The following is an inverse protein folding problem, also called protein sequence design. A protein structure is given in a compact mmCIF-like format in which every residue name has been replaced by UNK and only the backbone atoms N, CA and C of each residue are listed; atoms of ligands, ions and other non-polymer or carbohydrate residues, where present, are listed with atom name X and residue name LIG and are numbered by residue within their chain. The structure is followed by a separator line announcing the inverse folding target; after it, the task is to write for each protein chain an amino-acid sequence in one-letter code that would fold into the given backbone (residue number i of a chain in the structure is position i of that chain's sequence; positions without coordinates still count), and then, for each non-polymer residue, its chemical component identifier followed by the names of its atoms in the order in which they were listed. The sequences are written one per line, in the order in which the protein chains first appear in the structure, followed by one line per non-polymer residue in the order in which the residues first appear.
data_IF_860058359416
#
_entry.id   IF_860058359416
#
_cell.length_a   1.000
_cell.length_b   1.000
_cell.length_c   1.000
_cell.angle_alpha   90.00
_cell.angle_beta   90.00
_cell.angle_gamma   90.00
#
_symmetry.space_group_name_H-M   'P 1'
#
loop_
_entity.id
_entity.type
_entity.pdbx_description
1 polymer ?
#
# COMPACT_ATOMS: atom_id res chain seq x y z
N UNK A 1 10.55 27.54 -15.41
CA UNK A 1 11.45 26.42 -15.08
C UNK A 1 10.34 25.56 -13.86
N UNK A 2 10.09 24.11 -14.25
CA UNK A 2 9.28 23.58 -13.36
C UNK A 2 10.47 23.45 -12.48
N UNK A 3 9.56 23.68 -10.83
CA UNK A 3 10.87 23.62 -9.51
C UNK A 3 11.13 22.04 -9.35
N UNK A 4 12.22 21.77 -9.30
CA UNK A 4 12.65 20.49 -9.14
C UNK A 4 11.76 19.74 -7.72
N UNK A 5 10.73 18.94 -7.92
CA UNK A 5 10.10 18.94 -6.62
C UNK A 5 10.94 18.26 -5.34
N UNK A 6 12.21 18.00 -5.38
CA UNK A 6 13.36 17.64 -4.50
C UNK A 6 13.06 18.34 -3.61
N UNK A 7 13.11 19.80 -4.08
CA UNK A 7 13.33 21.05 -3.03
C UNK A 7 11.42 21.44 -2.30
N UNK A 8 10.68 20.48 -2.75
CA UNK A 8 9.32 20.55 -2.14
C UNK A 8 9.56 20.58 -0.49
N UNK A 9 9.51 21.67 0.57
CA UNK A 9 8.77 21.32 1.51
C UNK A 9 7.92 20.92 2.15
N UNK A 10 7.95 19.75 3.01
CA UNK A 10 6.88 19.22 3.11
C UNK A 10 5.93 20.02 4.14
N UNK A 11 6.11 20.99 5.03
CA UNK A 11 5.85 22.01 5.89
C UNK A 11 4.32 22.76 5.29
N UNK A 12 4.89 22.96 4.00
CA UNK A 12 3.79 23.44 2.73
C UNK A 12 2.38 22.82 2.74
N UNK A 13 2.63 21.62 2.95
CA UNK A 13 1.69 20.03 2.72
C UNK A 13 1.05 19.82 4.04
N UNK A 14 0.73 20.83 4.88
CA UNK A 14 0.06 20.53 6.50
C UNK A 14 -1.07 21.51 6.22
N UNK A 15 -2.20 20.40 7.55
CA UNK A 15 -3.37 21.18 7.77
C UNK A 15 -3.83 20.60 8.42
N UNK A 16 -4.74 21.59 9.68
CA UNK A 16 -4.93 21.34 10.73
C UNK A 16 -6.07 20.08 10.86
N UNK A 17 -5.84 18.82 10.89
CA UNK A 17 -6.40 17.61 11.83
C UNK A 17 -6.71 17.38 13.19
N UNK A 18 -8.16 17.49 13.66
CA UNK A 18 -8.38 17.25 14.73
C UNK A 18 -8.75 16.19 14.63
N UNK A 19 -8.15 15.14 16.00
CA UNK A 19 -8.71 13.88 16.83
C UNK A 19 -9.84 13.61 16.30
N UNK A 20 -10.79 14.57 16.10
CA UNK A 20 -12.27 14.22 16.04
C UNK A 20 -12.79 13.87 15.03
N UNK A 21 -11.89 14.27 13.78
CA UNK A 21 -12.22 13.93 12.62
C UNK A 21 -11.62 12.55 12.06
N UNK A 22 -10.59 11.50 13.09
CA UNK A 22 -10.15 10.74 12.54
C UNK A 22 -11.01 9.66 12.86
N UNK A 23 -11.95 8.87 11.88
CA UNK A 23 -12.20 7.68 11.63
C UNK A 23 -11.64 6.39 12.66
N UNK A 24 -12.05 5.98 13.87
CA UNK A 24 -11.22 4.90 14.68
C UNK A 24 -12.01 3.78 14.57
N UNK A 25 -12.99 3.82 14.00
CA UNK A 25 -13.48 2.30 13.60
C UNK A 25 -14.31 2.80 12.16
N UNK A 26 -14.71 1.80 11.43
CA UNK A 26 -15.37 1.40 10.32
C UNK A 26 -17.14 2.09 10.65
N UNK A 27 -17.63 2.34 9.71
CA UNK A 27 -18.99 2.50 9.76
C UNK A 27 -19.85 0.91 9.73
N UNK A 28 -21.21 0.69 10.29
CA UNK A 28 -21.44 -0.39 10.56
C UNK A 28 -21.75 -0.89 8.80
N UNK A 29 -22.20 0.10 8.03
CA UNK A 29 -22.33 -0.41 6.71
C UNK A 29 -21.44 0.47 6.24
N UNK A 30 -20.40 0.08 5.57
CA UNK A 30 -19.18 0.56 4.69
C UNK A 30 -19.65 1.51 3.56
N UNK A 31 -20.33 1.04 3.24
CA UNK A 31 -20.52 2.13 1.90
C UNK A 31 -21.08 3.26 2.34
N UNK A 32 -22.02 2.96 3.25
CA UNK A 32 -22.60 4.65 3.57
C UNK A 32 -21.62 5.74 4.01
N UNK A 33 -20.48 5.11 3.63
CA UNK A 33 -19.46 5.86 3.78
C UNK A 33 -19.89 7.46 3.09
N UNK A 34 -19.48 8.72 3.21
CA UNK A 34 -19.25 9.90 2.46
C UNK A 34 -18.15 10.11 1.33
N UNK A 35 -19.27 10.97 -0.07
CA UNK A 35 -18.22 10.53 -1.17
C UNK A 35 -18.07 11.83 -1.29
N UNK A 36 -16.56 12.59 -1.59
CA UNK A 36 -16.48 13.87 -2.04
C UNK A 36 -15.71 13.82 -3.82
N UNK A 37 -16.51 14.76 -4.57
CA UNK A 37 -16.34 14.36 -5.85
C UNK A 37 -15.48 15.65 -5.98
N UNK A 38 -14.01 15.13 -6.65
CA UNK A 38 -13.85 17.03 -7.20
C UNK A 38 -13.62 16.54 -8.56
N UNK A 39 -14.17 17.11 -9.56
CA UNK A 39 -14.03 17.19 -10.96
C UNK A 39 -13.72 18.69 -11.82
N UNK A 40 -12.75 18.60 -11.98
CA UNK A 40 -12.37 19.99 -12.86
C UNK A 40 -12.45 21.04 -12.68
N UNK A 41 -12.21 20.87 -11.10
CA UNK A 41 -12.09 22.16 -9.92
C UNK A 41 -13.58 22.24 -8.91
N UNK A 42 -14.20 21.85 -9.73
CA UNK A 42 -16.12 21.79 -8.44
C UNK A 42 -16.09 20.65 -7.71
N UNK A 43 -16.41 20.97 -6.87
CA UNK A 43 -16.48 20.01 -5.33
C UNK A 43 -18.23 19.51 -5.04
N UNK A 44 -18.70 18.07 -4.97
CA UNK A 44 -19.80 18.11 -4.57
C UNK A 44 -19.55 16.72 -3.66
N UNK A 45 -20.71 16.63 -2.94
CA UNK A 45 -20.68 15.37 -2.04
C UNK A 45 -21.67 14.47 -2.45
N UNK A 46 -21.64 13.14 -2.31
CA UNK A 46 -22.53 12.25 -2.15
C UNK A 46 -22.56 11.35 -1.12
N UNK A 47 -23.22 10.11 -1.19
CA UNK A 47 -22.60 8.70 -0.17
C UNK A 47 -22.05 7.87 -1.38
N UNK A 48 -20.87 7.25 -0.82
CA UNK A 48 -20.01 5.93 -1.52
C UNK A 48 -21.19 5.12 -2.63
N UNK A 49 -22.38 4.70 -2.05
CA UNK A 49 -22.84 3.70 -2.70
C UNK A 49 -23.33 4.43 -4.09
N UNK A 50 -23.22 5.71 -4.37
CA UNK A 50 -23.64 6.26 -5.62
C UNK A 50 -22.29 6.54 -6.56
N UNK A 51 -21.58 5.85 -5.81
CA UNK A 51 -19.61 6.07 -6.89
C UNK A 51 -19.43 5.29 -8.21
N UNK A 52 -20.67 4.52 -8.81
CA UNK A 52 -20.73 3.90 -10.02
C UNK A 52 -21.56 5.15 -11.04
N UNK A 53 -22.31 6.24 -10.38
CA UNK A 53 -22.91 7.11 -11.16
C UNK A 53 -22.06 8.18 -11.78
N UNK A 54 -20.73 8.53 -11.23
CA UNK A 54 -19.90 9.35 -11.59
C UNK A 54 -18.82 8.95 -12.43
N UNK A 55 -19.12 7.69 -12.87
CA UNK A 55 -17.78 6.76 -13.40
C UNK A 55 -18.31 6.72 -14.70
N UNK A 56 -17.42 6.91 -16.14
CA UNK A 56 -18.14 6.74 -17.25
C UNK A 56 -18.10 5.06 -17.54
N UNK A 57 -19.36 4.56 -18.37
CA UNK A 57 -18.67 3.13 -18.67
C UNK A 57 -17.98 2.98 -19.46
N UNK A 58 -17.51 1.92 -19.63
CA UNK A 58 -16.56 1.40 -20.31
C UNK A 58 -15.27 1.50 -19.86
N UNK A 59 -14.91 2.23 -18.69
CA UNK A 59 -14.07 2.47 -17.93
C UNK A 59 -12.74 1.27 -17.09
N UNK A 60 -11.80 1.28 -16.96
CA UNK A 60 -11.42 0.33 -16.30
C UNK A 60 -10.55 0.68 -14.77
N UNK A 61 -11.31 -0.20 -13.92
CA UNK A 61 -10.97 0.17 -11.99
C UNK A 61 -10.02 -0.88 -12.01
N UNK A 62 -8.78 -0.49 -11.25
CA UNK A 62 -8.07 -1.92 -10.63
C UNK A 62 -7.79 -1.27 -8.97
N UNK A 63 -7.78 -2.29 -8.46
CA UNK A 63 -7.78 -2.58 -7.03
C UNK A 63 -6.30 -2.83 -6.60
N UNK A 64 -6.10 -2.99 -5.51
CA UNK A 64 -4.95 -3.90 -4.72
C UNK A 64 -5.57 -4.74 -4.44
N UNK A 65 -4.99 -5.84 -4.22
CA UNK A 65 -5.90 -7.12 -3.71
C UNK A 65 -5.02 -7.43 -2.39
N UNK A 66 -4.00 -7.08 -2.36
CA UNK A 66 -3.27 -7.49 -0.86
C UNK A 66 -4.44 -7.41 0.37
N UNK A 67 -3.44 -8.65 1.36
CA UNK A 67 -4.43 -9.15 2.32
C UNK A 67 -3.05 -8.74 3.71
N UNK A 68 -4.08 -7.88 4.71
CA UNK A 68 -2.82 -7.95 5.61
C UNK A 68 -2.56 -8.69 6.70
N UNK A 69 -1.05 -9.06 7.30
CA UNK A 69 -1.36 -10.28 8.10
C UNK A 69 -0.94 -10.00 9.16
N UNK A 70 -0.69 -10.75 10.24
CA UNK A 70 -0.98 -10.63 11.61
C UNK A 70 1.19 -10.52 12.01
N UNK A 71 1.25 -9.18 11.23
CA UNK A 71 2.80 -8.93 11.57
C UNK A 71 3.37 -8.69 13.13
N UNK A 72 2.65 -8.32 14.04
CA UNK A 72 2.72 -7.77 15.37
C UNK A 72 3.09 -8.88 16.11
N UNK A 73 4.07 -9.50 16.75
CA UNK A 73 4.62 -10.22 17.46
C UNK A 73 5.10 -10.06 19.11
N UNK A 74 4.28 -10.72 20.21
CA UNK A 74 4.11 -10.05 21.26
C UNK A 74 5.24 -10.88 22.14
N UNK A 75 6.56 -11.21 22.77
CA UNK A 75 7.15 -11.85 23.75
C UNK A 75 7.55 -11.49 24.61
N UNK A 76 7.02 -12.23 25.99
CA UNK A 76 7.51 -12.06 27.45
C UNK A 76 9.19 -12.37 28.24
N UNK A 77 10.02 -12.23 28.60
CA UNK A 77 10.75 -12.28 29.33
C UNK A 77 10.22 -12.80 30.25
N UNK A 78 11.61 -13.44 31.22
CA UNK A 78 11.27 -14.27 32.53
C UNK A 78 11.40 -12.82 33.20
N UNK A 79 12.11 -11.76 33.06
CA UNK A 79 11.72 -10.74 33.81
C UNK A 79 10.43 -9.76 33.87
N UNK A 80 9.39 -10.41 33.19
CA UNK A 80 8.32 -9.90 32.69
C UNK A 80 8.38 -8.79 31.49
N UNK A 81 9.25 -8.45 31.20
CA UNK A 81 9.23 -6.93 30.01
C UNK A 81 8.82 -7.76 28.76
N UNK A 82 7.66 -6.15 28.47
CA UNK A 82 7.05 -7.17 26.77
C UNK A 82 8.31 -6.74 26.24
N UNK A 83 8.21 -7.55 25.16
CA UNK A 83 8.78 -7.04 23.64
C UNK A 83 7.98 -7.16 22.23
N UNK A 84 8.08 -5.91 21.86
CA UNK A 84 7.05 -6.66 20.31
C UNK A 84 8.30 -6.57 19.23
N UNK A 85 7.59 -7.47 18.61
CA UNK A 85 8.60 -7.68 17.25
C UNK A 85 7.65 -7.26 16.36
N UNK A 86 7.67 -6.21 15.29
CA UNK A 86 6.64 -6.06 14.20
C UNK A 86 7.88 -6.27 12.84
N UNK A 87 7.07 -7.35 12.61
CA UNK A 87 7.54 -7.83 10.75
C UNK A 87 7.21 -6.66 9.44
N UNK A 88 8.39 -6.48 9.10
CA UNK A 88 8.22 -5.32 8.09
C UNK A 88 8.45 -6.00 6.38
N UNK A 89 9.35 -6.53 6.36
CA UNK A 89 9.66 -7.48 5.46
C UNK A 89 10.34 -8.89 5.39
N UNK A 90 10.23 -9.49 4.51
CA UNK A 90 10.89 -10.69 4.68
C UNK A 90 12.07 -11.01 4.27
N UNK A 91 13.25 -11.32 4.49
CA UNK A 91 14.93 -11.10 3.70
C UNK A 91 15.24 -12.90 3.39
N UNK A 92 15.04 -13.50 4.26
CA UNK A 92 15.17 -15.32 3.74
C UNK A 92 14.03 -16.53 4.42
N UNK A 93 13.64 -16.54 2.94
CA UNK A 93 13.64 -16.02 1.54
C UNK A 93 13.14 -14.34 1.65
N UNK A 94 13.57 -13.92 0.83
CA UNK A 94 12.99 -12.67 0.30
C UNK A 94 11.81 -12.20 -0.47
N UNK A 95 11.17 -13.06 -0.87
CA UNK A 95 9.92 -13.69 -1.46
C UNK A 95 8.70 -13.83 -0.11
N UNK A 96 7.86 -12.99 -0.34
CA UNK A 96 6.55 -13.11 1.05
C UNK A 96 5.96 -14.81 0.42
N UNK A 97 5.45 -15.11 -0.73
CA UNK A 97 4.79 -16.65 -0.55
C UNK A 97 5.89 -17.58 -0.24
N UNK A 98 6.90 -17.38 -0.74
CA UNK A 98 7.86 -18.71 -0.15
C UNK A 98 8.58 -18.27 1.14
N UNK A 99 8.77 -17.37 1.99
CA UNK A 99 8.63 -16.96 3.62
C UNK A 99 7.51 -17.53 4.57
N UNK A 100 6.59 -17.22 3.94
CA UNK A 100 5.01 -18.12 4.49
C UNK A 100 5.46 -19.01 3.97
N UNK A 101 6.00 -20.09 3.68
CA UNK A 101 5.77 -21.31 3.33
C UNK A 101 6.72 -22.06 3.87
N UNK A 102 7.49 -21.74 4.45
CA UNK A 102 8.62 -21.91 5.33
C UNK A 102 8.13 -22.76 6.98
N UNK A 103 8.73 -23.58 6.97
CA UNK A 103 8.31 -24.98 7.81
C UNK A 103 9.23 -24.97 9.30
N UNK A 104 10.13 -24.57 9.15
CA UNK A 104 11.03 -24.77 10.21
C UNK A 104 11.36 -22.89 10.59
N UNK A 105 11.91 -22.44 9.82
CA UNK A 105 12.38 -21.09 10.02
C UNK A 105 12.01 -20.13 9.31
N UNK A 106 11.99 -18.44 9.71
CA UNK A 106 12.03 -17.71 8.59
C UNK A 106 12.71 -16.58 8.86
N UNK A 107 12.94 -15.44 7.98
CA UNK A 107 14.36 -14.46 8.48
C UNK A 107 13.31 -12.72 8.30
N UNK A 108 12.77 -12.31 8.89
CA UNK A 108 12.45 -11.00 8.63
C UNK A 108 13.16 -9.98 9.10
N UNK A 109 13.08 -8.69 8.38
CA UNK A 109 13.79 -7.11 9.01
C UNK A 109 12.01 -6.95 10.06
N UNK A 110 12.39 -6.38 11.18
CA UNK A 110 11.52 -6.06 12.09
C UNK A 110 12.07 -4.30 13.20
N UNK A 111 10.56 -3.86 13.16
CA UNK A 111 11.00 -2.87 13.90
C UNK A 111 11.09 -3.48 15.72
N UNK A 112 11.19 -3.39 16.75
CA UNK A 112 11.45 -3.38 17.78
C UNK A 112 10.81 -2.80 18.50
N UNK A 113 9.47 -2.86 19.45
CA UNK A 113 9.57 -2.42 20.37
C UNK A 113 10.10 -2.77 22.03
N UNK A 114 10.63 -2.25 22.77
CA UNK A 114 11.43 -1.88 24.01
C UNK A 114 12.56 -2.59 23.98
N UNK A 115 13.38 -2.60 22.59
CA UNK A 115 14.16 -2.44 22.49
C UNK A 115 15.66 -3.03 23.31
N UNK A 116 15.44 -1.98 24.50
CA UNK A 116 16.69 -1.75 25.04
C UNK A 116 16.32 -2.71 26.33
N UNK A 117 15.54 -3.65 26.25
CA UNK A 117 15.42 -4.76 27.34
C UNK A 117 15.68 -6.11 26.42
N UNK A 118 15.83 -6.17 25.11
CA UNK A 118 16.01 -6.94 24.53
C UNK A 118 17.61 -7.02 24.14
N UNK A 119 18.54 -7.23 25.10
CA UNK A 119 20.02 -6.90 24.21
C UNK A 119 20.49 -8.43 23.81
N UNK A 120 20.21 -9.15 24.55
CA UNK A 120 21.02 -10.66 23.95
C UNK A 120 19.70 -11.79 24.42
N UNK A 121 20.08 -12.66 23.82
CA UNK A 121 19.58 -14.46 24.05
C UNK A 121 18.15 -14.24 22.97
N UNK A 122 17.47 -15.11 23.39
CA UNK A 122 16.59 -15.59 22.78
C UNK A 122 14.71 -15.66 23.04
N UNK A 123 14.11 -14.81 22.12
CA UNK A 123 12.35 -14.83 22.88
C UNK A 123 12.05 -15.63 22.71
N UNK A 124 11.36 -16.22 23.43
CA UNK A 124 10.30 -17.54 23.37
C UNK A 124 9.22 -17.41 23.99
N UNK A 125 8.08 -17.73 22.66
CA UNK A 125 6.29 -17.97 23.39
C UNK A 125 6.37 -19.59 22.86
N UNK A 126 5.24 -20.11 23.48
CA UNK A 126 4.27 -21.21 23.58
C UNK A 126 2.81 -20.84 23.15
N UNK A 127 2.68 -21.51 22.51
CA UNK A 127 1.05 -21.44 21.90
C UNK A 127 1.00 -22.63 20.77
N UNK A 128 -0.55 -22.73 21.03
CA UNK A 128 -1.06 -24.39 20.28
C UNK A 128 -1.13 -23.73 18.85
N UNK A 129 -0.63 -24.38 17.70
CA UNK A 129 -1.16 -23.81 16.44
C UNK A 129 -1.59 -25.45 15.52
N UNK A 130 -2.90 -25.33 15.09
CA UNK A 130 -3.42 -26.38 14.62
C UNK A 130 -3.46 -27.78 15.32
N UNK A 131 -3.27 -27.38 16.68
CA UNK A 131 -3.53 -28.77 17.65
C UNK A 131 -2.03 -28.80 18.03
N UNK A 132 -1.00 -29.00 17.27
CA UNK A 132 0.26 -28.63 18.00
C UNK A 132 0.53 -28.03 18.94
N UNK A 133 1.53 -28.12 20.08
CA UNK A 133 2.14 -27.57 20.87
C UNK A 133 3.19 -26.64 20.00
N UNK A 134 3.46 -25.63 19.72
CA UNK A 134 4.74 -24.48 19.25
C UNK A 134 5.43 -24.01 20.15
N UNK A 135 6.46 -24.25 19.87
CA UNK A 135 7.69 -23.01 20.61
C UNK A 135 7.82 -21.99 19.78
N UNK A 136 7.61 -20.94 19.68
CA UNK A 136 8.01 -19.96 18.37
C UNK A 136 9.58 -19.43 19.50
N UNK A 137 10.53 -19.32 18.91
CA UNK A 137 11.51 -19.01 18.64
C UNK A 137 11.90 -17.44 18.64
N UNK A 138 12.03 -16.25 18.91
CA UNK A 138 13.05 -15.37 18.04
C UNK A 138 14.03 -14.88 18.62
N UNK A 139 15.18 -14.66 17.30
CA UNK A 139 16.82 -14.39 17.19
C UNK A 139 17.00 -13.25 17.14
N UNK A 140 18.04 -11.95 17.63
CA UNK A 140 17.73 -10.97 17.25
C UNK A 140 19.25 -11.16 16.44
N UNK A 141 19.30 -10.39 15.16
CA UNK A 141 20.87 -10.44 14.52
C UNK A 141 20.69 -8.90 13.93
N UNK A 142 21.60 -8.62 13.02
CA UNK A 142 22.34 -7.45 12.59
C UNK A 142 21.05 -5.96 12.76
N UNK A 143 21.50 -5.13 12.63
CA UNK A 143 20.42 -3.11 12.46
C UNK A 143 20.87 -3.04 11.22
N UNK A 144 20.21 -2.50 10.89
CA UNK A 144 19.43 -2.02 9.37
C UNK A 144 18.95 -1.20 9.82
N UNK A 145 19.61 0.25 9.78
CA UNK A 145 18.90 1.58 10.06
C UNK A 145 18.31 1.81 11.30
N UNK A 146 16.75 1.59 11.27
CA UNK A 146 15.97 1.43 12.46
C UNK A 146 15.26 0.54 12.96
N UNK A 147 15.47 -0.87 12.07
CA UNK A 147 15.18 -1.90 12.25
C UNK A 147 16.29 -3.11 12.24
N UNK A 148 15.80 -4.55 12.93
CA UNK A 148 16.60 -5.49 12.83
C UNK A 148 16.35 -6.54 12.23
N UNK A 149 17.31 -7.43 11.81
CA UNK A 149 17.09 -8.69 10.72
C UNK A 149 16.70 -9.46 12.19
N UNK A 150 15.34 -10.39 12.08
CA UNK A 150 15.33 -11.39 13.26
C UNK A 150 14.75 -12.45 12.88
N UNK A 151 15.52 -13.42 12.77
CA UNK A 151 15.40 -14.92 12.95
C UNK A 151 13.99 -15.62 14.09
N UNK A 152 12.89 -15.88 12.98
CA UNK A 152 11.92 -16.71 13.74
C UNK A 152 12.77 -18.52 13.22
N UNK A 153 12.13 -19.21 14.70
CA UNK A 153 12.80 -20.83 14.70
C UNK A 153 11.36 -21.27 15.07
N UNK A 154 11.03 -22.65 15.00
CA UNK A 154 9.74 -23.04 15.37
C UNK A 154 9.65 -24.62 15.47
N UNK A 155 9.38 -25.53 16.25
CA UNK A 155 9.64 -27.18 16.52
C UNK A 155 9.06 -27.99 15.71
N UNK A 156 8.02 -27.38 14.73
CA UNK A 156 7.16 -28.47 13.89
C UNK A 156 6.90 -28.27 12.72
N UNK A 157 7.05 -29.04 11.47
CA UNK A 157 7.36 -28.99 9.92
C UNK A 157 6.32 -28.92 9.43
N UNK A 158 5.09 -29.21 10.65
CA UNK A 158 3.83 -29.26 9.79
C UNK A 158 2.91 -27.92 9.94
N UNK A 159 3.55 -26.84 10.28
CA UNK A 159 3.37 -25.15 10.50
C UNK A 159 4.06 -24.43 10.14
N UNK A 160 3.51 -24.11 8.92
CA UNK A 160 4.03 -22.88 8.25
C UNK A 160 4.13 -21.26 8.92
N UNK A 161 4.81 -20.94 8.77
CA UNK A 161 5.52 -19.70 8.97
C UNK A 161 4.17 -18.38 8.73
N UNK A 162 3.08 -18.74 8.43
CA UNK A 162 1.72 -18.01 8.05
C UNK A 162 1.07 -18.70 8.74
N UNK A 163 1.18 -19.53 9.22
CA UNK A 163 0.54 -20.56 10.42
C UNK A 163 0.78 -19.59 11.69
N UNK A 164 2.39 -19.87 11.83
CA UNK A 164 2.99 -18.98 12.67
C UNK A 164 2.31 -17.26 13.37
N UNK A 165 2.05 -16.74 12.25
CA UNK A 165 1.63 -15.05 12.32
C UNK A 165 0.25 -15.19 12.47
N UNK A 166 -0.35 -16.44 12.27
CA UNK A 166 -1.98 -16.33 12.16
C UNK A 166 -2.32 -16.52 14.02
N UNK A 167 -1.43 -17.24 14.18
CA UNK A 167 -1.85 -17.64 15.69
C UNK A 167 -1.10 -16.78 16.76
N UNK A 168 -0.09 -16.48 16.71
CA UNK A 168 1.20 -15.82 17.40
C UNK A 168 0.72 -14.15 17.62
N UNK A 169 0.18 -13.64 16.10
CA UNK A 169 1.16 -12.23 15.66
C UNK A 169 -0.61 -11.75 16.02
N UNK A 170 -0.12 -10.53 16.42
CA UNK A 170 -1.53 -9.44 16.02
C UNK A 170 -1.66 -8.79 15.18
N UNK A 171 -3.37 -8.19 14.34
CA UNK A 171 -2.94 -7.37 13.07
C UNK A 171 -2.67 -5.94 13.51
N UNK A 172 -1.83 -4.96 12.75
CA UNK A 172 -1.56 -4.00 12.87
C UNK A 172 -1.71 -3.38 12.41
N UNK A 173 -2.60 -2.03 13.32
CA UNK A 173 -3.73 -0.74 12.66
C UNK A 173 -2.62 0.00 13.04
N UNK A 174 -3.35 1.18 12.15
CA UNK A 174 -2.11 2.54 12.19
C UNK A 174 -2.09 3.04 13.43
N UNK A 175 -1.10 3.38 13.68
CA UNK A 175 -0.57 4.69 15.14
C UNK A 175 -1.31 5.38 15.09
N UNK A 176 -2.14 6.25 14.29
CA UNK A 176 -3.46 7.28 14.35
C UNK A 176 -4.53 7.04 14.65
N UNK A 177 -5.18 5.91 14.87
CA UNK A 177 -6.14 5.76 15.08
C UNK A 177 -6.03 5.72 16.55
N UNK A 178 -5.01 5.79 17.55
CA UNK A 178 -4.68 5.72 19.19
C UNK A 178 -5.93 4.65 19.63
N UNK A 179 -5.73 3.74 19.35
CA UNK A 179 -6.62 2.71 19.88
C UNK A 179 -5.50 0.95 20.03
N UNK A 180 -5.97 0.23 21.25
CA UNK A 180 -5.72 -0.75 21.01
C UNK A 180 -6.24 -2.07 19.62
N UNK A 181 -5.64 -2.86 19.00
CA UNK A 181 -5.95 -3.74 17.86
C UNK A 181 -7.81 -4.86 18.32
N UNK A 182 -8.06 -5.00 18.09
CA UNK A 182 -9.56 -5.59 18.85
C UNK A 182 -9.87 -6.79 17.62
N UNK A 183 -10.56 -7.89 18.27
CA UNK A 183 -10.78 -9.30 17.41
C UNK A 183 -11.47 -8.85 15.85
N UNK A 184 -12.18 -7.80 16.01
CA UNK A 184 -13.62 -7.10 15.04
C UNK A 184 -12.06 -6.22 13.66
N UNK A 185 -10.99 -6.29 14.36
CA UNK A 185 -10.09 -5.14 13.31
C UNK A 185 -9.41 -6.87 12.19
N UNK A 186 -9.62 -7.88 12.58
CA UNK A 186 -9.11 -9.04 11.22
C UNK A 186 -10.29 -8.83 10.39
N UNK A 187 -11.41 -8.72 10.35
CA UNK A 187 -12.22 -8.73 9.20
C UNK A 187 -12.39 -6.89 8.81
N UNK A 188 -12.55 -5.97 9.88
CA UNK A 188 -12.91 -4.58 9.24
C UNK A 188 -11.63 -3.75 8.93
N UNK A 189 -10.00 -4.34 8.80
CA UNK A 189 -8.75 -3.87 8.59
C UNK A 189 -8.79 -4.38 7.72
N UNK A 190 -9.72 -5.02 6.21
CA UNK A 190 -8.98 -5.91 5.18
C UNK A 190 -10.18 -5.28 4.13
N UNK A 191 -9.65 -5.25 2.90
CA UNK A 191 -10.93 -5.05 1.44
C UNK A 191 -11.96 -6.65 1.21
N UNK A 192 -13.19 -6.34 1.00
CA UNK A 192 -13.87 -7.35 0.38
C UNK A 192 -12.91 -8.08 -0.32
N UNK A 193 -11.87 -7.90 -1.21
CA UNK A 193 -11.73 -8.53 -2.51
C UNK A 193 -9.91 -8.77 -2.09
N UNK A 194 -10.00 -8.86 -0.69
CA UNK A 194 -8.09 -8.81 -0.12
C UNK A 194 -8.17 -10.41 -0.32
N UNK A 195 -6.91 -11.08 -0.79
CA UNK A 195 -6.21 -12.16 -1.64
C UNK A 195 -5.27 -12.62 -1.18
N UNK A 196 -4.09 -11.87 -1.68
CA UNK A 196 -2.99 -12.47 -1.75
C UNK A 196 -2.00 -11.70 -0.20
N UNK A 197 -1.71 -12.68 0.93
CA UNK A 197 -0.83 -12.21 2.04
C UNK A 197 0.18 -11.42 1.92
N UNK A 198 0.57 -10.92 2.88
CA UNK A 198 1.95 -10.19 2.75
C UNK A 198 2.01 -8.53 3.16
N UNK A 199 1.08 -7.73 3.41
CA UNK A 199 0.82 -6.58 3.57
C UNK A 199 0.66 -6.53 5.03
N UNK A 200 1.43 -5.37 5.73
CA UNK A 200 1.30 -4.82 6.91
C UNK A 200 0.36 -3.48 7.42
N UNK A 201 -0.22 -2.99 5.93
CA UNK A 201 -1.31 -2.08 6.21
C UNK A 201 -2.49 -2.38 4.99
N UNK A 202 -3.34 -2.67 5.50
CA UNK A 202 -5.00 -2.61 4.25
C UNK A 202 -4.44 -1.21 3.75
N UNK A 203 -4.68 -1.89 2.33
CA UNK A 203 -5.40 -0.29 0.58
C UNK A 203 -6.48 -0.12 1.32
N UNK A 204 -6.59 1.44 2.48
CA UNK A 204 -7.71 1.55 2.66
C UNK A 204 -8.72 2.39 2.78
N UNK A 205 -8.22 2.94 1.19
CA UNK A 205 -9.33 3.44 -0.04
C UNK A 205 -10.09 2.39 -0.22
N UNK A 206 -9.69 0.88 -0.44
CA UNK A 206 -10.83 -0.14 -0.56
C UNK A 206 -11.61 -0.43 0.48
N UNK A 207 -11.46 -0.13 1.38
CA UNK A 207 -12.48 -0.57 2.78
C UNK A 207 -14.14 -0.25 2.66
N UNK A 208 -14.40 0.89 2.13
CA UNK A 208 -15.64 1.88 1.96
C UNK A 208 -16.46 0.51 0.81
N UNK A 209 -15.35 -0.24 -0.03
CA UNK A 209 -16.04 -0.98 -1.17
C UNK A 209 -16.86 -2.17 -0.45
N UNK A 210 -18.16 -2.89 -0.43
CA UNK A 210 -19.21 -4.02 -0.58
C UNK A 210 -19.18 -4.42 -1.65
N UNK A 211 -19.44 -6.00 -1.97
CA UNK A 211 -20.38 -6.83 -2.82
C UNK A 211 -20.97 -5.65 -3.73
N UNK A 212 -22.08 -5.21 -2.90
CA UNK A 212 -23.35 -4.18 -3.71
C UNK A 212 -22.64 -3.24 -4.63
N UNK A 213 -21.48 -2.78 -4.07
CA UNK A 213 -20.98 -1.79 -5.21
C UNK A 213 -19.87 -2.21 -6.13
N UNK A 214 -19.63 -3.34 -6.04
CA UNK A 214 -18.98 -3.87 -6.87
C UNK A 214 -19.31 -4.38 -8.09
N UNK A 215 -20.62 -4.75 -7.66
CA UNK A 215 -21.63 -5.62 -8.49
C UNK A 215 -22.14 -4.41 -9.76
N UNK A 216 -22.47 -3.46 -8.56
CA UNK A 216 -23.38 -1.69 -9.53
C UNK A 216 -22.27 -1.11 -10.28
N UNK A 217 -20.89 -1.52 -10.02
CA UNK A 217 -19.61 -1.03 -11.03
C UNK A 217 -19.61 -1.99 -12.44
N UNK A 218 -19.60 -3.39 -12.29
CA UNK A 218 -20.07 -4.26 -13.00
C UNK A 218 -20.85 -4.17 -14.13
N UNK A 219 -22.55 -3.73 -13.60
CA UNK A 219 -23.80 -3.63 -14.17
C UNK A 219 -23.79 -2.44 -14.81
N UNK A 220 -23.02 -1.35 -14.53
CA UNK A 220 -22.45 0.28 -15.40
C UNK A 220 -21.84 -0.44 -16.35
N UNK A 221 -21.01 -1.62 -16.51
CA UNK A 221 -20.14 -2.01 -17.49
C UNK A 221 -18.73 -1.67 -17.26
N UNK A 222 -18.40 -1.19 -16.37
CA UNK A 222 -16.96 -1.05 -15.70
C UNK A 222 -16.47 -2.07 -15.37
N UNK A 223 -14.92 -2.73 -15.96
CA UNK A 223 -14.14 -3.33 -16.04
C UNK A 223 -13.51 -3.32 -14.57
N UNK A 224 -13.41 -4.53 -13.65
CA UNK A 224 -12.43 -4.39 -12.61
C UNK A 224 -11.35 -5.31 -12.50
N UNK A 225 -9.94 -4.83 -12.13
CA UNK A 225 -8.80 -5.75 -12.34
C UNK A 225 -8.11 -5.32 -10.91
N UNK A 226 -7.33 -6.38 -10.88
CA UNK A 226 -6.56 -6.30 -9.44
C UNK A 226 -4.89 -6.35 -9.89
N UNK A 227 -4.37 -6.06 -9.28
CA UNK A 227 -2.97 -5.82 -9.04
C UNK A 227 -2.46 -6.17 -7.01
N UNK A 228 -1.34 -6.90 -7.49
CA UNK A 228 -0.92 -6.86 -6.00
C UNK A 228 0.47 -5.69 -5.70
N UNK A 229 0.18 -4.83 -4.07
CA UNK A 229 1.73 -4.32 -4.10
C UNK A 229 1.38 -4.38 -2.34
N UNK A 230 2.26 -5.25 -1.61
CA UNK A 230 2.66 -5.19 -0.47
C UNK A 230 3.29 -3.93 0.30
N UNK A 231 2.07 -3.90 0.95
CA UNK A 231 2.20 -2.19 1.66
C UNK A 231 2.84 -2.45 2.54
N UNK A 232 4.29 -2.45 3.10
CA UNK A 232 5.34 -2.02 4.37
C UNK A 232 4.85 -0.84 5.39
N UNK A 233 5.06 -1.03 6.22
CA UNK A 233 5.00 -0.46 7.83
C UNK A 233 5.69 1.22 7.61
N UNK A 234 6.59 1.47 6.56
CA UNK A 234 6.50 2.60 6.40
C UNK A 234 5.44 3.56 6.03
N UNK A 235 4.93 3.35 5.45
CA UNK A 235 3.74 4.39 5.01
C UNK A 235 2.69 4.68 6.25
N UNK A 236 3.33 4.79 7.57
CA UNK A 236 2.91 4.97 9.05
C UNK A 236 3.76 6.28 9.47
N UNK A 237 4.95 6.13 8.42
CA UNK A 237 5.53 6.98 8.79
C UNK A 237 5.77 8.57 8.33
N UNK A 238 5.43 9.77 9.40
CA UNK A 238 5.71 10.87 8.28
C UNK A 238 6.91 11.23 7.55
N UNK A 239 6.76 12.08 7.02
CA UNK A 239 7.66 12.67 6.20
C UNK A 239 8.78 13.82 7.54
N UNK A 240 9.84 13.50 7.61
CA UNK A 240 10.49 13.90 8.80
C UNK A 240 11.81 15.27 8.79
N UNK A 241 11.93 14.58 7.63
CA UNK A 241 12.89 16.05 6.54
C UNK A 241 12.04 16.95 6.26
N UNK A 242 12.87 18.35 6.27
CA UNK A 242 12.51 19.65 5.63
C UNK A 242 12.02 19.85 4.26
N UNK A 243 12.93 19.07 3.43
CA UNK A 243 12.55 18.79 2.10
C UNK A 243 12.45 17.41 1.81
N UNK A 244 11.55 17.26 0.65
CA UNK A 244 11.31 15.67 0.37
C UNK A 244 12.68 14.89 -0.27
N UNK A 245 13.66 16.10 -0.51
CA UNK A 245 14.45 15.01 -1.09
C UNK A 245 15.18 14.22 0.23
N UNK A 246 15.41 14.56 1.18
CA UNK A 246 15.80 13.61 2.34
C UNK A 246 14.96 13.08 3.10
N UNK A 247 14.03 12.59 2.09
CA UNK A 247 12.66 11.81 2.63
C UNK A 247 12.83 10.14 1.63
N UNK A 248 13.50 9.10 2.72
CA UNK A 248 13.78 7.77 1.79
C UNK A 248 12.26 7.09 1.59
N UNK A 249 11.96 7.12 0.02
CA UNK A 249 11.09 5.98 0.30
C UNK A 249 11.38 4.40 0.19
N UNK A 250 10.43 3.52 1.09
CA UNK A 250 10.44 2.17 1.58
C UNK A 250 10.02 1.69 -0.21
N UNK A 251 10.97 0.62 -0.68
CA UNK A 251 10.80 -0.38 -1.56
C UNK A 251 9.27 -1.03 -1.04
N UNK A 252 8.79 -1.17 -1.70
CA UNK A 252 7.06 -1.77 -2.09
C UNK A 252 7.65 -3.03 -3.40
N UNK A 253 6.99 -4.26 -2.81
CA UNK A 253 6.82 -5.13 -3.62
C UNK A 253 5.82 -5.18 -4.64
N UNK A 254 5.80 -5.16 -5.75
CA UNK A 254 4.42 -4.93 -6.92
C UNK A 254 4.16 -6.39 -7.99
N UNK A 255 3.49 -6.94 -8.26
CA UNK A 255 2.98 -8.60 -8.56
C UNK A 255 1.78 -7.99 -9.64
N UNK A 256 1.71 -7.85 -10.54
CA UNK A 256 0.84 -7.72 -12.02
C UNK A 256 0.71 -8.70 -13.01
N UNK A 257 -0.44 -9.20 -13.13
CA UNK A 257 -0.48 -10.35 -14.23
C UNK A 257 -0.96 -9.76 -15.65
N UNK A 258 -0.05 -10.58 -16.58
CA UNK A 258 0.26 -10.33 -18.08
C UNK A 258 -1.52 -10.36 -17.99
N UNK A 259 -2.59 -10.51 -18.36
CA UNK A 259 -4.08 -10.32 -18.15
C UNK A 259 -4.22 -9.05 -17.82
N UNK A 260 -3.75 -8.79 -16.94
CA UNK A 260 -4.24 -6.94 -16.14
C UNK A 260 -3.22 -6.25 -17.48
N UNK A 261 -2.04 -6.17 -17.83
CA UNK A 261 -1.52 -5.35 -18.35
C UNK A 261 -1.99 -5.34 -20.08
N UNK A 262 -2.86 -6.56 -20.16
CA UNK A 262 -3.25 -6.49 -21.58
C UNK A 262 -4.78 -5.47 -21.28
N UNK A 263 -5.62 -5.40 -20.30
CA UNK A 263 -6.50 -5.33 -20.05
C UNK A 263 -6.09 -3.57 -19.83
N UNK A 264 -5.29 -3.07 -19.35
CA UNK A 264 -4.74 -1.85 -19.81
C UNK A 264 -4.24 -1.37 -21.02
N UNK A 265 -3.73 -1.95 -21.81
CA UNK A 265 -3.99 -1.77 -23.34
C UNK A 265 -5.19 -1.51 -24.00
N UNK A 266 -5.86 -2.76 -23.73
CA UNK A 266 -7.22 -2.05 -24.36
C UNK A 266 -8.06 -1.46 -23.62
N UNK A 267 -7.87 -0.46 -22.73
CA UNK A 267 -8.03 0.65 -22.46
C UNK A 267 -7.47 1.60 -22.52
N UNK A 268 -6.54 1.80 -23.68
CA UNK A 268 -5.54 3.39 -24.20
C UNK A 268 -4.91 3.22 -22.88
N UNK A 269 -4.16 2.26 -21.96
CA UNK A 269 -3.32 2.96 -21.02
C UNK A 269 -3.85 3.55 -19.76
N UNK A 270 -4.86 3.77 -19.90
CA UNK A 270 -5.93 4.79 -19.06
C UNK A 270 -6.49 3.81 -18.06
N UNK A 271 -6.57 4.01 -16.64
CA UNK A 271 -7.38 3.38 -15.19
C UNK A 271 -7.60 4.40 -14.43
N UNK A 272 -8.99 4.32 -13.78
CA UNK A 272 -9.51 4.30 -12.34
C UNK A 272 -8.11 3.98 -11.47
N UNK A 273 -7.78 4.10 -10.74
CA UNK A 273 -7.37 3.93 -9.35
C UNK A 273 -8.20 3.76 -7.72
N UNK A 274 -8.07 2.20 -7.16
CA UNK A 274 -8.74 2.62 -6.07
C UNK A 274 -7.48 2.82 -4.97
N UNK A 275 -7.10 3.32 -4.38
CA UNK A 275 -5.92 3.52 -3.44
C UNK A 275 -4.29 4.36 -3.94
N UNK A 276 -3.67 4.96 -2.83
CA UNK A 276 -2.35 5.44 -3.58
C UNK A 276 -1.35 4.66 -4.02
N UNK A 277 -1.90 3.18 -3.78
CA UNK A 277 -0.93 1.97 -3.54
C UNK A 277 -1.03 1.21 -4.68
N UNK A 278 -2.05 1.09 -5.56
CA UNK A 278 -2.79 1.07 -7.11
C UNK A 278 -2.31 2.02 -7.63
N UNK A 279 -2.25 3.78 -7.66
CA UNK A 279 -1.23 4.85 -8.55
C UNK A 279 0.03 4.44 -8.40
N UNK A 280 0.23 3.92 -7.48
CA UNK A 280 2.14 3.86 -7.46
C UNK A 280 2.44 2.92 -8.19
N UNK A 281 1.71 1.89 -8.17
CA UNK A 281 1.86 0.61 -9.24
C UNK A 281 1.81 1.00 -10.25
N UNK A 282 0.66 1.37 -11.12
CA UNK A 282 0.14 1.77 -12.07
C UNK A 282 1.04 2.91 -12.55
N UNK A 283 1.73 3.88 -11.95
CA UNK A 283 2.85 4.82 -12.90
C UNK A 283 3.84 4.09 -12.64
N UNK A 284 4.10 3.04 -11.98
CA UNK A 284 5.38 2.33 -12.11
C UNK A 284 5.34 1.61 -13.44
N UNK A 285 4.41 0.70 -13.70
CA UNK A 285 4.06 0.18 -14.54
C UNK A 285 4.36 1.15 -15.78
N UNK A 286 4.30 1.85 -15.81
CA UNK A 286 4.84 3.16 -17.09
C UNK A 286 6.37 3.53 -16.91
N UNK A 287 6.97 3.69 -16.12
CA UNK A 287 8.54 3.89 -16.09
C UNK A 287 9.29 2.52 -16.32
N UNK A 288 8.62 1.68 -16.32
CA UNK A 288 9.57 -0.40 -16.08
C UNK A 288 9.38 -0.35 -18.06
N UNK A 289 8.19 0.26 -18.54
CA UNK A 289 8.24 -0.20 -20.04
C UNK A 289 8.92 0.92 -20.66
N UNK A 290 9.13 2.15 -20.21
CA UNK A 290 10.35 3.34 -20.22
C UNK A 290 11.50 2.38 -20.04
N UNK A 291 12.16 1.98 -19.26
CA UNK A 291 13.51 0.96 -19.02
C UNK A 291 13.70 0.04 -20.07
N UNK A 292 12.41 -0.82 -20.43
CA UNK A 292 12.57 -1.89 -21.37
C UNK A 292 12.21 -1.33 -22.30
N UNK A 293 12.07 -0.13 -23.38
CA UNK A 293 11.93 0.15 -24.48
C UNK A 293 13.33 0.44 -24.46
N UNK A 294 14.04 1.28 -23.65
CA UNK A 294 16.06 1.96 -23.72
C UNK A 294 16.67 0.11 -23.84
N UNK A 295 16.17 -0.69 -22.44
CA UNK A 295 16.94 -1.88 -22.73
C UNK A 295 15.84 -2.96 -22.72
N UNK A 296 15.92 -3.79 -23.89
CA UNK A 296 14.71 -4.54 -23.74
C UNK A 296 15.18 -6.07 -23.21
N UNK A 297 16.69 -5.96 -22.61
CA UNK A 297 16.95 -7.44 -22.02
C UNK A 297 16.92 -7.03 -20.46
N UNK A 298 16.67 -6.35 -19.79
CA UNK A 298 16.80 -5.65 -18.58
C UNK A 298 16.69 -7.16 -17.96
N UNK A 299 17.02 -7.18 -16.39
CA UNK A 299 17.25 -7.55 -15.33
C UNK A 299 15.79 -7.56 -14.50
N UNK A 300 15.15 -7.81 -13.95
CA UNK A 300 14.55 -8.15 -13.04
C UNK A 300 14.42 -7.22 -11.81
N UNK A 301 15.74 -6.95 -11.63
CA UNK A 301 16.74 -5.58 -10.49
C UNK A 301 16.52 -4.52 -11.64
N UNK A 302 17.04 -4.81 -12.55
CA UNK A 302 16.88 -2.96 -13.64
C UNK A 302 15.70 -2.89 -13.93
N UNK A 303 14.47 -3.52 -13.82
CA UNK A 303 13.64 -3.14 -13.46
C UNK A 303 12.49 -2.18 -12.16
N UNK A 304 13.50 -2.43 -11.12
CA UNK A 304 13.00 -1.67 -10.54
C UNK A 304 13.01 -0.06 -10.27
N UNK A 305 11.33 0.73 -9.62
CA UNK A 305 11.83 2.00 -10.22
C UNK A 305 12.28 2.51 -8.95
N UNK A 306 13.11 3.52 -8.97
CA UNK A 306 14.04 4.38 -8.21
C UNK A 306 13.08 5.30 -7.60
N UNK A 307 12.95 6.18 -6.73
CA UNK A 307 12.33 6.68 -6.06
C UNK A 307 12.39 7.75 -6.86
N UNK A 308 13.27 9.02 -7.56
CA UNK A 308 13.51 9.64 -8.24
C UNK A 308 13.59 9.32 -9.74
N UNK A 309 13.37 8.44 -10.27
CA UNK A 309 13.64 7.91 -11.79
C UNK A 309 12.24 8.95 -13.10
N UNK A 310 11.25 8.98 -11.93
CA UNK A 310 9.87 9.69 -12.80
C UNK A 310 10.61 11.61 -13.31
N UNK A 311 11.89 11.70 -12.62
CA UNK A 311 11.93 13.12 -12.79
C UNK A 311 13.13 13.32 -13.41
N UNK A 312 14.29 12.03 -13.47
CA UNK A 312 15.05 12.43 -13.76
C UNK A 312 15.57 12.18 -15.70
N UNK A 313 14.07 11.67 -16.27
CA UNK A 313 14.17 11.69 -17.93
C UNK A 313 12.56 12.28 -18.26
N UNK A 314 13.23 13.33 -18.98
CA UNK A 314 11.71 13.41 -19.70
C UNK A 314 10.90 12.40 -21.16
N UNK A 315 9.83 11.70 -20.01
CA UNK A 315 8.96 10.40 -20.65
C UNK A 315 8.58 10.86 -22.27
N UNK A 316 8.91 10.51 -23.32
CA UNK A 316 8.17 10.28 -24.67
C UNK A 316 7.74 9.24 -25.14
N UNK A 317 7.47 8.14 -24.41
CA UNK A 317 6.35 6.83 -25.03
C UNK A 317 5.63 7.17 -24.49
N UNK A 318 3.99 6.59 -25.56
CA UNK A 318 2.96 7.00 -25.26
C UNK A 318 2.68 5.32 -24.33
N UNK A 319 1.70 5.51 -23.01
CA UNK A 319 1.31 4.72 -22.21
C UNK A 319 1.03 2.92 -22.53
N UNK A 320 0.44 2.89 -23.69
CA UNK A 320 0.33 1.63 -24.38
C UNK A 320 1.35 0.81 -25.28
N UNK A 321 2.28 2.17 -25.54
CA UNK A 321 3.54 1.29 -26.11
C UNK A 321 4.60 0.88 -24.87
N UNK A 322 4.59 1.84 -23.63
CA UNK A 322 5.32 1.69 -22.32
C UNK A 322 4.84 0.15 -21.75
N UNK A 323 3.37 0.12 -21.58
CA UNK A 323 2.58 -1.41 -21.59
C UNK A 323 2.71 -2.93 -22.74
N UNK A 324 3.01 -2.59 -23.68
CA UNK A 324 3.73 -3.33 -24.98
C UNK A 324 5.13 -3.85 -24.57
N UNK A 325 5.71 -2.84 -24.46
CA UNK A 325 7.40 -3.28 -23.96
C UNK A 325 7.50 -4.33 -22.97
N UNK A 326 6.38 -4.21 -21.69
CA UNK A 326 6.27 -5.19 -20.61
C UNK A 326 5.84 -6.44 -21.17
N UNK A 327 4.85 -6.33 -21.55
CA UNK A 327 4.31 -7.52 -22.67
C UNK A 327 5.25 -8.74 -23.44
N UNK A 328 5.82 -7.72 -24.01
CA UNK A 328 7.33 -8.36 -24.61
C UNK A 328 8.50 -8.53 -23.97
N UNK A 329 8.52 -8.56 -23.00
CA UNK A 329 9.78 -8.60 -21.82
C UNK A 329 8.83 -9.89 -21.19
N UNK A 330 7.39 -10.14 -20.52
CA UNK A 330 6.82 -11.14 -20.31
C UNK A 330 6.84 -12.57 -21.43
N UNK A 331 6.58 -12.04 -22.60
CA UNK A 331 6.77 -13.07 -23.53
C UNK A 331 7.90 -13.85 -23.87
N UNK A 332 9.20 -13.24 -23.57
CA UNK A 332 10.54 -13.51 -23.65
C UNK A 332 10.83 -14.46 -22.74
N UNK A 333 10.67 -14.15 -22.17
CA UNK A 333 11.14 -14.72 -20.46
C UNK A 333 10.15 -16.08 -20.04
N UNK A 334 8.98 -16.31 -20.95
CA UNK A 334 7.82 -17.04 -20.29
C UNK A 334 6.83 -16.76 -19.24
N UNK A 335 7.05 -15.76 -18.50
CA UNK A 335 6.17 -15.43 -17.65
C UNK A 335 4.78 -14.82 -18.03
N UNK A 336 3.90 -15.45 -16.91
CA UNK A 336 2.58 -14.89 -16.57
C UNK A 336 2.08 -13.70 -15.77
N UNK A 337 3.56 -13.35 -14.97
CA UNK A 337 3.37 -11.82 -13.90
C UNK A 337 4.55 -11.22 -14.03
N UNK A 338 4.37 -10.33 -13.57
CA UNK A 338 5.36 -9.40 -13.52
C UNK A 338 5.56 -9.18 -12.35
N UNK A 339 6.96 -9.67 -11.47
CA UNK A 339 7.49 -9.11 -10.52
C UNK A 339 8.28 -8.49 -10.52
N UNK A 340 8.73 -7.28 -9.58
CA UNK A 340 9.45 -6.09 -9.42
C UNK A 340 9.19 -5.33 -8.50
N UNK A 341 9.45 -4.23 -7.97
CA UNK A 341 9.67 -3.27 -6.74
C UNK A 341 9.77 -1.75 -7.46
N UNK A 342 8.99 -1.26 -6.58
CA UNK A 342 8.88 0.17 -6.65
C UNK A 342 9.12 0.94 -5.38
N UNK A 343 10.21 2.01 -5.53
CA UNK A 343 10.28 3.23 -4.56
C UNK A 343 9.47 4.60 -5.00
N UNK A 344 8.86 4.63 -5.72
CA UNK A 344 8.05 5.87 -6.84
C UNK A 344 7.89 6.58 -5.74
N UNK A 345 8.51 8.09 -5.93
CA UNK A 345 7.43 9.10 -5.42
C UNK A 345 7.00 10.16 -5.97
N UNK A 346 5.76 10.36 -6.31
CA UNK A 346 4.86 10.98 -6.31
C UNK A 346 4.69 12.27 -6.30
N UNK A 347 5.00 13.31 -6.47
CA UNK A 347 5.19 15.13 -5.98
C UNK A 347 4.15 15.75 -7.18
N UNK A 348 3.98 17.49 -6.44
CA UNK A 348 3.55 18.21 -7.44
C UNK A 348 5.00 18.53 -8.59
N UNK A 349 4.18 18.54 -9.33
CA UNK A 349 5.49 18.19 -11.17
C UNK A 349 5.61 17.41 -11.57
N UNK A 350 4.72 15.95 -11.41
CA UNK A 350 4.47 14.54 -11.97
C UNK A 350 3.43 15.00 -12.63
N UNK A 351 3.42 14.50 -14.14
CA UNK A 351 2.81 14.59 -15.02
C UNK A 351 1.94 12.46 -14.85
N UNK A 352 0.90 12.39 -14.48
CA UNK A 352 0.28 10.90 -14.61
C UNK A 352 0.05 10.47 -15.74
N UNK A 353 0.67 9.43 -16.24
CA UNK A 353 0.50 8.51 -17.35
C UNK A 353 -0.88 7.28 -17.99
N UNK A 354 -0.93 6.97 -16.60
CA UNK A 354 -2.06 5.85 -16.57
C UNK A 354 -3.01 6.08 -15.88
N UNK A 355 -2.97 6.81 -14.52
CA UNK A 355 -4.17 7.34 -13.72
C UNK A 355 -4.79 8.32 -14.60
N UNK A 356 -5.76 8.00 -14.43
CA UNK A 356 -6.96 9.16 -15.27
C UNK A 356 -7.92 9.74 -14.11
N UNK A 357 -8.56 8.54 -13.11
CA UNK A 357 -9.42 9.60 -11.56
C UNK A 357 -8.49 8.45 -10.86
N UNK A 358 -8.92 9.00 -9.42
CA UNK A 358 -8.83 8.19 -7.95
C UNK A 358 -9.99 8.21 -7.34
N UNK A 359 -9.71 7.07 -6.72
CA UNK A 359 -10.40 6.92 -5.66
C UNK A 359 -9.84 7.12 -4.12
N UNK A 360 -9.67 7.76 -3.09
CA UNK A 360 -8.68 7.78 -2.24
C UNK A 360 -9.43 8.28 -0.62
N UNK A 361 -8.78 8.18 0.16
CA UNK A 361 -9.03 8.49 1.60
C UNK A 361 -8.46 10.26 1.95
N UNK A 362 -9.04 10.57 2.83
CA UNK A 362 -8.40 11.82 3.15
C UNK A 362 -6.85 11.39 3.86
N UNK A 363 -5.76 12.40 3.33
CA UNK A 363 -4.28 11.52 4.15
C UNK A 363 -3.54 12.27 5.46
N UNK A 364 -2.93 12.22 5.93
CA UNK A 364 -2.32 12.99 6.68
C UNK A 364 -1.44 14.26 6.17
N UNK A 365 -1.60 15.41 7.60
CA UNK A 365 -0.59 16.16 6.95
C UNK A 365 0.59 15.56 6.80
N UNK A 366 1.55 16.51 6.12
CA UNK A 366 3.20 15.94 5.61
C UNK A 366 3.14 14.73 5.72
N UNK A 367 2.35 14.09 4.43
CA UNK A 367 2.49 12.90 4.26
C UNK A 367 2.72 12.87 2.83
N UNK A 368 3.76 11.77 2.09
CA UNK A 368 3.96 11.86 1.10
C UNK A 368 3.19 11.73 -0.04
N UNK A 369 1.43 10.76 0.86
CA UNK A 369 0.28 10.79 0.39
C UNK A 369 -0.36 11.53 -0.17
N UNK A 370 -0.58 12.93 0.18
CA UNK A 370 -1.25 14.26 0.56
C UNK A 370 0.10 15.06 -0.75
N UNK A 371 1.27 14.70 -1.16
CA UNK A 371 1.81 15.54 -2.15
C UNK A 371 1.44 14.26 -3.53
N UNK A 372 1.40 13.22 -3.56
CA UNK A 372 0.83 12.31 -5.03
C UNK A 372 -0.65 13.01 -4.94
N UNK A 373 -1.57 13.31 -4.05
CA UNK A 373 -2.91 13.71 -4.04
C UNK A 373 -2.97 15.16 -4.88
N UNK A 374 -1.98 16.00 -3.61
CA UNK A 374 -1.68 16.99 -4.53
C UNK A 374 -0.90 17.35 -6.26
N UNK A 375 -0.37 16.40 -6.56
CA UNK A 375 0.29 16.61 -8.13
C UNK A 375 -1.20 15.96 -8.92
N UNK A 376 -1.82 15.04 -8.37
CA UNK A 376 -3.22 15.02 -8.95
C UNK A 376 -4.17 15.73 -9.27
N UNK A 377 -4.16 16.61 -8.22
CA UNK A 377 -5.68 17.45 -8.54
C UNK A 377 -4.76 18.65 -9.20
N UNK A 378 -3.47 18.88 -9.49
CA UNK A 378 -2.66 20.30 -10.07
C UNK A 378 -2.86 21.35 -8.92
N UNK A 379 -2.94 20.85 -7.57
CA UNK A 379 -2.40 21.73 -6.25
C UNK A 379 -4.19 22.15 -5.90
N UNK A 380 -4.85 21.69 -6.12
CA UNK A 380 -6.02 22.27 -5.34
C UNK A 380 -6.19 20.84 -4.51
N UNK A 381 -5.25 20.30 -3.94
CA UNK A 381 -5.44 19.94 -2.74
C UNK A 381 -6.09 20.47 -1.52
N UNK A 382 -5.53 21.46 -1.13
CA UNK A 382 -5.77 22.82 -0.14
C UNK A 382 -7.44 22.76 0.06
N UNK A 383 -8.04 23.22 -1.07
CA UNK A 383 -9.75 23.57 -1.43
C UNK A 383 -10.32 22.42 -1.40
N UNK A 384 -9.81 20.64 -1.66
CA UNK A 384 -10.64 19.70 -1.12
C UNK A 384 -10.86 19.32 0.50
N UNK A 385 -9.00 19.49 0.87
CA UNK A 385 -9.22 19.35 1.89
C UNK A 385 -10.06 20.37 3.16
N UNK A 386 -9.98 21.49 2.73
CA UNK A 386 -10.72 22.17 3.30
C UNK A 386 -12.25 22.40 3.58
N UNK A 387 -12.87 22.12 1.93
CA UNK A 387 -14.11 21.19 1.84
C UNK A 387 -14.35 20.23 2.84
N UNK A 388 -13.98 19.31 2.99
CA UNK A 388 -13.45 18.29 3.95
C UNK A 388 -13.95 17.93 5.18
N UNK A 389 -13.23 19.02 5.80
CA UNK A 389 -13.38 19.65 7.18
C UNK A 389 -14.26 20.26 7.52
N UNK A 390 -14.87 21.29 6.85
CA UNK A 390 -16.14 21.82 7.13
C UNK A 390 -17.46 21.53 6.93
N UNK A 391 -17.38 19.80 6.13
CA UNK A 391 -18.67 19.40 5.92
C UNK A 391 -18.67 18.10 6.57
N UNK A 392 -17.98 17.66 7.49
CA UNK A 392 -17.70 16.81 8.37
C UNK A 392 -17.45 15.56 7.83
N UNK A 393 -16.64 15.60 6.74
CA UNK A 393 -16.22 14.50 6.18
C UNK A 393 -15.38 13.88 7.58
N UNK A 394 -14.72 12.51 7.81
CA UNK A 394 -13.87 11.55 8.56
C UNK A 394 -13.03 11.28 7.56
N UNK A 395 -11.90 11.32 8.06
CA UNK A 395 -10.43 11.59 7.43
C UNK A 395 -9.61 9.93 8.15
N UNK A 396 -8.85 9.40 7.08
CA UNK A 396 -7.74 8.17 7.21
C UNK A 396 -8.35 7.12 6.62
N UNK A 397 -7.68 5.99 7.66
CA UNK A 397 -7.77 4.67 6.52
C UNK A 397 -9.45 3.83 7.25
N UNK A 398 -10.20 4.50 7.68
CA UNK A 398 -11.68 4.10 8.06
C UNK A 398 -12.73 5.65 8.03
N UNK A 399 -11.93 6.26 7.46
CA UNK A 399 -12.67 8.00 6.96
C UNK A 399 -13.64 7.88 5.48
N UNK A 400 -14.00 8.81 5.12
CA UNK A 400 -15.03 8.79 4.08
C UNK A 400 -13.83 8.76 3.03
N UNK A 401 -14.46 8.34 2.08
CA UNK A 401 -13.81 8.82 0.23
C UNK A 401 -13.80 10.09 -0.53
N UNK A 402 -13.05 9.88 -1.50
CA UNK A 402 -12.91 10.82 -2.02
C UNK A 402 -12.61 10.28 -3.81
N UNK A 403 -13.61 10.85 -4.75
CA UNK A 403 -13.08 10.70 -5.94
C UNK A 403 -12.53 11.52 -7.04
N UNK A 404 -11.45 11.74 -7.01
CA UNK A 404 -10.83 12.67 -7.96
C UNK A 404 -10.42 12.83 -9.33
N UNK A 405 -11.11 13.44 -10.01
CA UNK A 405 -11.24 13.76 -11.63
C UNK A 405 -10.34 15.24 -11.97
N UNK A 406 -9.12 15.10 -12.68
CA UNK A 406 -8.43 16.28 -12.40
C UNK A 406 -8.87 17.27 -13.84
#
# INVERSE_FOLDING_TARGET
MKEDPRHIHISEYSYPLPDERIAKFPLPTRDQSKLLIYRRGEISEDVFTSLPEYLPQGSLMIFNNTKVIQARLHFRKETGALIEVFCLEPIQPNDYVLNFQQTAHAAWLCMIGNLKKWKDGQLKREMTVKGFPITLTATRGECKGTSHWVDFAWDNPEVTFADILEVFGELPIPPYLNRDTEESDKETYQTVYSKIKGSVAAPTAGLNFTPRVLDALQEKGIDLEELTLHVGAGTFKPVKSEEIEGHEMHTEYISVNRSTIKKLIDHDGCAIAVGTTSVRTLESLYHIGVTLAENPYATEEELRVKQWQPYEKYDQIPPVVALQKILGYLDRNGLETLHTSTQIIIAPGYNYKIVKAMVTNFHQPKSTLLLLVSAFVKGNWRTIYDYALAHDFRFLSYGDSSLLIP
#
